data_IF_341474040155
#
_entry.id   IF_341474040155
#
_cell.length_a   1.000
_cell.length_b   1.000
_cell.length_c   1.000
_cell.angle_alpha   90.00
_cell.angle_beta   90.00
_cell.angle_gamma   90.00
#
_symmetry.space_group_name_H-M   'P 1'
#
loop_
_entity.id
_entity.type
_entity.pdbx_description
1 polymer ?
#
# COMPACT_ATOMS: atom_id res chain seq x y z
N UNK A 1 -37.46 -39.40 0.37
CA UNK A 1 -38.16 -38.73 1.26
C UNK A 1 -37.54 -37.60 1.50
N UNK A 2 -37.76 -36.68 1.10
CA UNK A 2 -37.37 -35.28 1.17
C UNK A 2 -38.02 -34.33 2.20
N UNK A 3 -37.35 -34.30 3.42
CA UNK A 3 -38.00 -33.67 4.55
C UNK A 3 -37.74 -32.34 4.40
N UNK A 4 -39.16 -31.71 4.43
CA UNK A 4 -39.37 -30.66 4.06
C UNK A 4 -39.39 -30.39 5.39
N UNK A 5 -38.56 -29.84 6.36
CA UNK A 5 -38.71 -29.13 8.01
C UNK A 5 -39.09 -27.59 7.19
N UNK A 6 -40.14 -27.50 8.00
CA UNK A 6 -40.62 -26.10 7.47
C UNK A 6 -39.68 -24.74 8.54
N UNK A 7 -38.77 -23.98 7.53
CA UNK A 7 -38.27 -22.75 8.73
C UNK A 7 -39.36 -22.08 9.67
N UNK A 8 -38.73 -21.94 10.71
CA UNK A 8 -39.58 -21.07 11.71
C UNK A 8 -39.45 -20.00 11.02
N UNK A 9 -40.37 -19.17 11.22
CA UNK A 9 -40.45 -17.68 11.16
C UNK A 9 -39.19 -16.58 11.67
N UNK A 10 -38.65 -17.32 12.71
CA UNK A 10 -37.94 -16.62 13.56
C UNK A 10 -36.49 -17.01 12.99
N UNK A 11 -36.25 -18.37 12.27
CA UNK A 11 -35.18 -18.67 11.97
C UNK A 11 -34.83 -18.09 10.79
N UNK A 12 -36.01 -17.98 9.66
CA UNK A 12 -35.80 -16.89 8.62
C UNK A 12 -35.27 -15.64 8.77
N UNK A 13 -35.95 -15.12 9.73
CA UNK A 13 -35.26 -13.75 10.21
C UNK A 13 -34.00 -13.41 10.83
N UNK A 14 -33.72 -14.68 11.50
CA UNK A 14 -32.05 -14.74 12.12
C UNK A 14 -31.38 -14.79 10.69
N UNK A 15 -32.00 -15.43 10.19
CA UNK A 15 -30.79 -15.74 8.25
C UNK A 15 -30.58 -14.58 7.73
N UNK A 16 -31.74 -14.03 7.40
CA UNK A 16 -31.76 -12.39 6.87
C UNK A 16 -30.95 -11.42 7.69
N UNK A 17 -30.79 -11.46 8.98
CA UNK A 17 -30.39 -10.80 9.84
C UNK A 17 -28.66 -11.02 9.55
N UNK A 18 -28.03 -12.38 9.19
CA UNK A 18 -27.13 -12.36 9.37
C UNK A 18 -26.47 -12.49 8.59
N UNK A 19 -27.05 -12.43 6.83
CA UNK A 19 -27.19 -12.59 5.91
C UNK A 19 -27.06 -11.15 5.31
N UNK A 20 -27.79 -9.92 6.32
CA UNK A 20 -27.31 -8.44 6.34
C UNK A 20 -26.00 -8.09 6.77
N UNK A 21 -25.63 -8.97 7.56
CA UNK A 21 -24.57 -8.07 8.77
C UNK A 21 -23.03 -8.82 7.92
N UNK A 22 -23.19 -10.05 7.22
CA UNK A 22 -21.96 -10.57 6.19
C UNK A 22 -21.84 -9.47 5.17
N UNK A 23 -23.11 -8.82 4.28
CA UNK A 23 -23.50 -8.25 3.63
C UNK A 23 -22.28 -6.64 3.59
N UNK A 24 -22.93 -6.10 4.90
CA UNK A 24 -22.47 -4.90 5.64
C UNK A 24 -20.64 -5.27 5.63
N UNK A 25 -20.41 -6.02 6.42
CA UNK A 25 -19.07 -6.54 6.81
C UNK A 25 -18.24 -6.61 5.36
N UNK A 26 -18.93 -7.39 4.39
CA UNK A 26 -18.32 -7.40 3.20
C UNK A 26 -18.01 -5.79 2.49
N UNK A 27 -18.90 -5.47 2.24
CA UNK A 27 -18.49 -4.18 1.91
C UNK A 27 -17.69 -3.05 2.56
N UNK A 28 -17.83 -2.56 3.97
CA UNK A 28 -16.83 -2.26 4.69
C UNK A 28 -15.51 -2.85 4.39
N UNK A 29 -15.25 -4.11 4.32
CA UNK A 29 -14.11 -4.79 3.95
C UNK A 29 -13.56 -4.16 2.26
N UNK A 30 -14.08 -4.34 1.43
CA UNK A 30 -14.01 -4.04 0.68
C UNK A 30 -13.39 -2.67 -0.08
N UNK A 31 -14.16 -1.40 0.90
CA UNK A 31 -13.84 -0.51 0.87
C UNK A 31 -12.60 0.04 1.45
N UNK A 32 -12.54 -0.78 2.73
CA UNK A 32 -11.16 -0.73 3.25
C UNK A 32 -9.47 -0.78 2.01
N UNK A 33 -9.80 -2.13 1.68
CA UNK A 33 -8.95 -2.71 0.48
C UNK A 33 -8.96 -1.79 -0.25
N UNK A 34 -9.66 -1.09 -0.80
CA UNK A 34 -9.49 0.26 -2.50
C UNK A 34 -8.85 1.03 -1.53
N UNK A 35 -8.97 1.43 -0.45
CA UNK A 35 -8.47 2.87 1.18
C UNK A 35 -6.88 2.28 0.35
N UNK A 36 -6.62 1.53 0.70
CA UNK A 36 -5.40 0.89 1.04
C UNK A 36 -4.85 0.55 -0.12
N UNK A 37 -5.63 0.12 -1.24
CA UNK A 37 -5.02 0.09 -2.37
C UNK A 37 -4.27 1.61 -2.99
N UNK A 38 -5.69 2.50 -2.84
CA UNK A 38 -5.20 3.57 -3.93
C UNK A 38 -3.89 4.06 -2.64
N UNK A 39 -3.71 4.09 -1.65
CA UNK A 39 -2.94 4.95 -0.39
C UNK A 39 -1.14 4.18 -0.68
N UNK A 40 -1.09 2.51 -1.16
CA UNK A 40 -0.36 1.72 -1.77
C UNK A 40 0.32 2.59 -3.07
N UNK A 41 -0.47 2.77 -4.16
CA UNK A 41 -0.12 2.75 -5.19
C UNK A 41 -0.03 4.26 -4.96
N UNK A 42 -0.21 4.74 -4.72
CA UNK A 42 0.33 6.33 -4.56
C UNK A 42 2.00 6.51 -3.53
N UNK A 43 1.74 5.13 -2.48
CA UNK A 43 3.29 5.16 -2.06
C UNK A 43 4.22 4.66 -3.11
N UNK A 44 3.93 3.72 -4.01
CA UNK A 44 4.87 3.02 -5.07
C UNK A 44 5.16 3.63 -6.28
N UNK A 45 4.47 4.85 -6.15
CA UNK A 45 5.20 5.75 -7.35
C UNK A 45 5.92 6.80 -7.10
N UNK A 46 6.12 7.08 -5.85
CA UNK A 46 6.62 8.21 -4.84
C UNK A 46 8.11 7.29 -4.42
N UNK A 47 7.95 6.04 -4.23
CA UNK A 47 9.14 4.81 -3.87
C UNK A 47 9.57 4.90 -4.92
N UNK A 48 9.21 4.61 -6.17
CA UNK A 48 9.67 4.11 -7.83
C UNK A 48 10.62 5.69 -7.72
N UNK A 49 9.85 6.85 -7.95
CA UNK A 49 11.01 8.04 -8.01
C UNK A 49 12.22 8.19 -7.03
N UNK A 50 11.87 7.51 -5.51
CA UNK A 50 13.03 8.10 -4.84
C UNK A 50 13.53 7.11 -5.35
N UNK A 51 13.49 5.49 -5.93
CA UNK A 51 14.54 4.64 -6.55
C UNK A 51 15.32 5.34 -7.53
N UNK A 52 14.63 5.81 -8.64
CA UNK A 52 15.23 6.76 -9.77
C UNK A 52 15.99 7.61 -9.83
N UNK A 53 15.63 9.05 -8.44
CA UNK A 53 16.88 9.60 -8.00
C UNK A 53 17.62 9.18 -7.40
N UNK A 54 17.84 8.16 -6.74
CA UNK A 54 18.91 7.44 -5.71
C UNK A 54 19.65 6.96 -7.08
N UNK A 55 19.18 6.23 -8.07
CA UNK A 55 19.86 5.51 -8.98
C UNK A 55 21.02 6.63 -9.94
N UNK A 56 20.42 7.46 -10.46
CA UNK A 56 20.76 8.83 -11.28
C UNK A 56 21.91 9.25 -10.82
N UNK A 57 21.41 9.92 -9.46
CA UNK A 57 22.74 10.49 -8.89
C UNK A 57 23.81 9.41 -8.57
N UNK A 58 23.44 7.79 -8.25
CA UNK A 58 24.84 6.96 -8.13
C UNK A 58 25.77 7.06 -9.72
N UNK A 59 24.69 7.42 -10.66
CA UNK A 59 25.33 7.00 -12.05
C UNK A 59 25.79 8.55 -12.51
N UNK A 60 25.61 9.77 -11.87
CA UNK A 60 25.78 10.94 -12.42
C UNK A 60 27.33 11.33 -12.32
N UNK A 61 27.86 12.17 -13.37
CA UNK A 61 29.04 13.14 -13.45
C UNK A 61 29.73 13.17 -12.20
N UNK A 62 29.12 13.62 -10.99
CA UNK A 62 29.19 14.09 -9.70
C UNK A 62 29.88 12.65 -9.30
N UNK A 63 29.37 11.70 -9.19
CA UNK A 63 30.22 10.15 -9.10
C UNK A 63 31.03 9.23 -9.88
N UNK A 64 31.59 10.18 -11.14
CA UNK A 64 32.23 9.45 -11.95
C UNK A 64 33.78 9.71 -11.05
N UNK A 65 34.23 9.20 -10.89
CA UNK A 65 35.70 9.54 -9.89
C UNK A 65 35.85 10.70 -8.60
N UNK A 66 34.23 10.85 -8.14
CA UNK A 66 34.39 11.55 -6.98
C UNK A 66 34.55 10.25 -5.43
N UNK A 67 35.28 11.03 -4.46
CA UNK A 67 35.35 10.42 -3.42
C UNK A 67 34.37 9.47 -3.18
N UNK A 68 34.44 8.58 -2.09
CA UNK A 68 33.44 7.69 -1.80
C UNK A 68 32.74 8.15 -1.01
N UNK A 69 32.71 9.76 -0.66
CA UNK A 69 31.36 10.83 0.31
C UNK A 69 30.59 10.31 0.31
N UNK A 70 29.79 9.89 0.89
CA UNK A 70 28.45 9.97 1.53
C UNK A 70 27.80 11.01 0.93
N UNK A 71 27.27 11.31 -0.31
CA UNK A 71 26.59 12.65 -0.20
C UNK A 71 25.23 12.56 0.11
N UNK A 72 24.71 13.44 0.94
CA UNK A 72 22.99 13.51 1.41
C UNK A 72 22.30 13.51 0.29
N UNK A 73 21.38 12.44 -0.29
CA UNK A 73 20.50 12.64 -0.87
C UNK A 73 18.53 12.76 -0.13
N UNK A 74 18.01 13.61 -0.27
CA UNK A 74 16.98 14.32 0.30
C UNK A 74 15.84 13.38 -0.76
N UNK A 75 15.11 11.88 -0.35
CA UNK A 75 14.07 11.57 -1.18
C UNK A 75 13.35 12.53 -0.26
N UNK A 76 11.86 13.00 -1.89
CA UNK A 76 10.85 13.55 -1.13
C UNK A 76 9.67 13.05 -0.23
N UNK A 77 8.84 13.84 0.54
CA UNK A 77 8.10 12.95 1.29
C UNK A 77 6.90 11.91 0.36
N UNK A 78 6.48 10.95 1.01
CA UNK A 78 5.32 10.42 0.45
C UNK A 78 4.21 9.98 1.32
N UNK A 79 3.02 9.85 1.07
CA UNK A 79 2.17 9.77 1.61
C UNK A 79 2.02 8.71 3.37
N UNK A 80 1.74 9.14 4.47
CA UNK A 80 2.50 8.88 5.47
C UNK A 80 3.83 8.55 5.52
N UNK A 81 4.71 9.43 5.40
CA UNK A 81 6.19 9.13 5.60
C UNK A 81 6.91 10.25 5.57
N UNK A 82 7.34 10.73 6.24
CA UNK A 82 8.23 11.78 6.49
C UNK A 82 9.47 11.68 4.84
N UNK A 83 10.45 12.99 4.24
CA UNK A 83 11.28 12.67 3.76
C UNK A 83 12.15 12.31 4.04
N UNK A 84 12.88 11.54 3.75
CA UNK A 84 14.44 10.30 3.69
C UNK A 84 15.43 11.01 3.46
N UNK A 85 16.56 11.22 4.22
CA UNK A 85 17.69 11.71 3.80
C UNK A 85 18.70 10.17 4.19
N UNK A 86 19.71 9.76 2.69
CA UNK A 86 19.94 8.63 2.62
C UNK A 86 21.70 9.12 2.00
N UNK A 87 22.60 8.70 3.02
CA UNK A 87 24.06 8.36 2.26
C UNK A 87 24.17 8.08 0.58
N UNK A 88 24.51 8.94 -0.30
CA UNK A 88 25.19 8.12 -1.97
C UNK A 88 26.65 7.45 -1.37
N UNK A 89 26.94 6.74 -2.07
CA UNK A 89 27.21 5.74 -2.17
C UNK A 89 28.36 5.69 -3.75
N UNK A 90 29.22 7.01 -4.29
CA UNK A 90 29.38 6.97 -5.34
C UNK A 90 30.47 6.05 -5.65
N UNK A 91 30.83 4.70 -7.36
CA UNK A 91 31.54 3.46 -7.21
C UNK A 91 31.26 2.23 -6.51
N UNK A 92 30.60 2.06 -7.31
CA UNK A 92 30.39 -0.04 -7.41
C UNK A 92 31.92 -0.46 -8.35
#
# INVERSE_FOLDING_TARGET
MSRRRGLSLVELVVAVLLLELVVVASVSAMLAIERISRESTARSRVDSERWQAWHDSERGPACAGGPRAAAALVLPAAPGRASLAVALRCGR
#
